data_IF_918077779038
#
_entry.id   IF_918077779038
#
_cell.length_a   1.000
_cell.length_b   1.000
_cell.length_c   1.000
_cell.angle_alpha   90.00
_cell.angle_beta   90.00
_cell.angle_gamma   90.00
#
_symmetry.space_group_name_H-M   'P 1'
#
loop_
_entity.id
_entity.type
_entity.pdbx_description
1 polymer ?
#
# COMPACT_ATOMS: atom_id res chain seq x y z
N UNK A 1 5.72 13.86 -22.96
CA UNK A 1 4.77 14.06 -22.13
C UNK A 1 5.19 14.16 -20.55
N UNK A 2 5.86 15.33 -20.54
CA UNK A 2 6.33 15.10 -18.67
C UNK A 2 4.87 14.64 -17.70
N UNK A 3 5.67 13.81 -17.47
CA UNK A 3 4.81 12.81 -15.84
C UNK A 3 4.44 13.93 -14.45
N UNK A 4 3.67 15.01 -15.35
CA UNK A 4 3.38 15.75 -14.49
C UNK A 4 2.69 15.04 -13.25
N UNK A 5 3.31 15.45 -11.70
CA UNK A 5 2.15 14.39 -10.82
C UNK A 5 0.81 15.18 -10.83
N UNK A 6 0.02 14.73 -10.85
CA UNK A 6 -1.19 15.27 -10.62
C UNK A 6 -1.97 16.25 -9.50
N UNK A 7 -2.28 17.24 -9.38
CA UNK A 7 -2.39 17.94 -8.23
C UNK A 7 -3.24 17.41 -7.42
N UNK A 8 -3.91 16.77 -7.35
CA UNK A 8 -4.95 15.85 -6.09
C UNK A 8 -4.33 14.55 -6.03
N UNK A 9 -3.24 14.39 -6.35
CA UNK A 9 -2.03 13.59 -5.61
C UNK A 9 -0.94 14.41 -4.87
N UNK A 10 -1.05 15.74 -5.23
CA UNK A 10 0.49 17.07 -4.62
C UNK A 10 -0.57 17.24 -3.23
N UNK A 11 -1.78 17.15 -3.50
CA UNK A 11 -2.49 17.75 -1.90
C UNK A 11 -3.19 16.87 -1.28
N UNK A 12 -2.79 15.45 -1.10
CA UNK A 12 -3.10 14.65 -0.20
C UNK A 12 -2.29 14.92 0.93
N UNK A 13 -3.62 14.46 1.54
CA UNK A 13 -2.54 15.02 3.35
C UNK A 13 -2.71 13.21 4.00
N UNK A 14 -2.28 13.09 5.34
CA UNK A 14 -2.85 12.30 6.31
C UNK A 14 -3.76 11.83 6.52
N UNK A 15 -4.37 13.52 7.14
CA UNK A 15 -6.09 13.39 7.20
C UNK A 15 -6.78 12.76 6.56
N UNK A 16 -6.78 13.06 5.18
CA UNK A 16 -7.33 12.50 4.02
C UNK A 16 -7.46 10.55 3.93
N UNK A 17 -5.96 10.47 4.03
CA UNK A 17 -6.56 8.74 4.71
C UNK A 17 -6.86 8.11 5.87
N UNK A 18 -6.71 9.13 6.91
CA UNK A 18 -7.63 8.60 8.46
C UNK A 18 -8.72 8.84 8.23
N UNK A 19 -9.38 9.89 7.02
CA UNK A 19 -10.93 9.70 6.79
C UNK A 19 -11.65 8.89 5.65
N UNK A 20 -10.91 8.62 4.84
CA UNK A 20 -11.06 7.07 3.83
C UNK A 20 -10.91 5.64 4.40
N UNK A 21 -10.04 5.85 5.04
CA UNK A 21 -9.70 4.15 5.66
C UNK A 21 -9.87 4.16 7.26
N UNK A 22 -10.65 5.16 8.27
CA UNK A 22 -10.55 5.55 9.67
C UNK A 22 -9.29 5.16 10.20
N UNK A 23 -9.54 5.55 11.54
CA UNK A 23 -8.48 5.87 12.11
C UNK A 23 -7.21 4.22 12.42
N UNK A 24 -8.13 3.79 12.93
CA UNK A 24 -7.29 2.13 13.01
C UNK A 24 -6.58 1.49 11.90
N UNK A 25 -7.41 1.42 10.74
CA UNK A 25 -6.52 1.08 9.35
C UNK A 25 -5.81 2.04 8.93
N UNK A 26 -5.80 3.16 9.06
CA UNK A 26 -4.63 4.03 8.88
C UNK A 26 -3.70 4.05 9.64
N UNK A 27 -3.86 3.97 10.91
CA UNK A 27 -2.05 3.65 12.19
C UNK A 27 -1.93 2.67 11.53
N UNK A 28 -2.43 1.37 11.37
CA UNK A 28 -2.21 -0.12 10.80
C UNK A 28 -0.56 0.29 9.29
N UNK A 29 -1.40 0.78 8.35
CA UNK A 29 -1.22 1.44 7.29
C UNK A 29 0.02 2.45 6.85
N UNK A 30 0.53 3.05 8.14
CA UNK A 30 1.71 3.85 8.66
C UNK A 30 2.37 3.31 9.21
N UNK A 31 2.07 2.59 9.88
CA UNK A 31 3.41 1.30 10.54
C UNK A 31 3.81 0.38 9.37
N UNK A 32 3.36 -0.26 8.62
CA UNK A 32 3.40 -0.79 7.60
C UNK A 32 4.12 -0.05 6.63
N UNK A 33 4.36 1.23 6.52
CA UNK A 33 4.98 2.47 5.58
C UNK A 33 5.99 2.75 6.58
N UNK A 34 5.79 2.60 8.08
CA UNK A 34 7.23 2.91 8.91
C UNK A 34 8.30 1.76 8.50
N UNK A 35 8.04 0.68 8.43
CA UNK A 35 8.92 -0.81 8.48
C UNK A 35 9.19 -1.00 7.08
N UNK A 36 8.99 0.00 6.26
CA UNK A 36 9.23 -0.45 4.66
C UNK A 36 8.78 -1.89 4.46
N UNK A 37 7.39 -2.07 5.06
CA UNK A 37 6.75 -3.06 3.80
C UNK A 37 6.39 -2.57 2.40
N UNK A 38 6.23 -1.61 2.02
CA UNK A 38 5.88 -1.02 0.61
C UNK A 38 7.31 -0.97 -0.18
N UNK A 39 6.81 -1.64 -1.15
CA UNK A 39 8.15 -2.18 -2.47
C UNK A 39 7.19 -1.95 -4.05
N UNK A 40 7.86 -2.13 -4.78
CA UNK A 40 7.95 -1.81 -6.28
C UNK A 40 6.80 -1.35 -6.77
N UNK A 41 7.01 0.39 -6.08
CA UNK A 41 6.45 1.49 -6.18
C UNK A 41 6.25 2.28 -7.67
N UNK A 42 4.52 2.16 -8.28
CA UNK A 42 4.96 3.02 -9.62
C UNK A 42 3.79 3.86 -9.44
N UNK A 43 3.52 5.12 -10.43
CA UNK A 43 3.17 5.79 -10.34
C UNK A 43 2.57 5.66 -11.86
N UNK A 44 1.17 6.14 -11.75
CA UNK A 44 0.50 6.23 -13.72
C UNK A 44 -0.60 7.65 -13.51
N UNK A 45 -0.02 8.13 -13.64
CA UNK A 45 -1.15 9.88 -13.45
C UNK A 45 -1.25 9.80 -12.10
N UNK A 46 -2.96 9.91 -11.70
CA UNK A 46 -3.25 9.94 -10.60
C UNK A 46 -3.45 8.45 -9.81
N UNK A 47 -3.18 7.15 -10.91
CA UNK A 47 -3.14 5.71 -9.81
C UNK A 47 -1.96 5.87 -9.23
N UNK A 48 -1.40 5.21 -8.20
CA UNK A 48 -0.54 4.87 -7.80
C UNK A 48 -0.87 2.78 -7.40
N UNK A 49 0.56 2.26 -7.61
CA UNK A 49 0.19 0.84 -7.97
C UNK A 49 1.93 0.62 -6.53
N UNK A 50 1.75 -0.69 -6.07
CA UNK A 50 2.67 -0.98 -5.28
C UNK A 50 2.41 -2.71 -4.76
N UNK A 51 3.48 -3.22 -4.16
CA UNK A 51 2.91 -4.33 -3.17
C UNK A 51 3.48 -3.79 -2.13
N UNK A 52 2.93 -4.47 -1.03
CA UNK A 52 2.90 -4.80 0.28
C UNK A 52 3.38 -5.80 0.88
N UNK A 53 4.20 -6.23 1.85
CA UNK A 53 5.07 -6.86 2.23
C UNK A 53 4.68 -7.08 3.47
N UNK A 54 4.38 -8.10 4.36
CA UNK A 54 4.10 -8.40 6.14
C UNK A 54 4.77 -9.84 5.91
N UNK A 55 5.76 -10.46 5.10
CA UNK A 55 6.29 -11.41 5.86
C UNK A 55 7.25 -11.31 7.11
N UNK A 56 7.85 -10.13 7.00
CA UNK A 56 8.95 -9.69 7.72
C UNK A 56 8.22 -9.66 9.06
N UNK A 57 6.42 -8.81 9.46
CA UNK A 57 6.05 -8.99 10.75
C UNK A 57 5.79 -10.13 11.20
N UNK A 58 5.26 -11.33 10.36
CA UNK A 58 5.50 -12.65 11.22
C UNK A 58 6.39 -13.18 11.71
N UNK A 59 7.63 -12.88 11.16
CA UNK A 59 8.85 -13.31 11.08
C UNK A 59 9.53 -13.48 12.48
N UNK A 60 8.89 -11.97 13.06
CA UNK A 60 9.49 -11.66 14.73
C UNK A 60 8.74 -12.28 15.59
N UNK A 61 7.03 -12.75 15.28
CA UNK A 61 6.11 -13.51 15.72
C UNK A 61 6.00 -15.08 16.03
N UNK A 62 7.16 -15.90 14.85
CA UNK A 62 7.31 -16.73 14.49
C UNK A 62 8.97 -17.58 15.43
N UNK A 63 9.58 -16.82 15.39
CA UNK A 63 10.90 -16.99 15.97
C UNK A 63 10.85 -17.85 17.22
N UNK A 64 9.12 -17.97 17.61
CA UNK A 64 9.37 -18.59 19.14
C UNK A 64 8.52 -19.94 19.02
N UNK A 65 8.33 -20.16 17.21
CA UNK A 65 7.57 -21.63 17.23
C UNK A 65 8.04 -22.56 15.93
N UNK A 66 8.83 -23.22 16.53
CA UNK A 66 9.48 -24.57 15.78
C UNK A 66 8.58 -25.43 15.17
N UNK A 67 8.50 -25.43 14.02
CA UNK A 67 7.52 -26.85 13.60
C UNK A 67 6.90 -26.63 12.28
N UNK A 68 7.73 -27.61 11.42
CA UNK A 68 7.39 -28.06 9.64
C UNK A 68 6.45 -27.35 8.86
N UNK A 69 7.28 -26.83 8.04
CA UNK A 69 7.03 -25.64 7.15
C UNK A 69 7.20 -26.33 5.20
N UNK A 70 6.59 -27.10 4.67
CA UNK A 70 6.60 -27.25 3.51
C UNK A 70 5.37 -26.80 2.21
N UNK A 71 4.20 -26.95 2.79
CA UNK A 71 2.93 -27.08 1.80
C UNK A 71 2.00 -26.12 2.67
N UNK A 72 2.18 -25.12 3.59
CA UNK A 72 1.64 -24.19 4.24
C UNK A 72 2.38 -22.90 3.84
N UNK A 73 3.78 -23.02 3.65
CA UNK A 73 4.24 -21.89 2.99
C UNK A 73 3.44 -21.00 2.01
N UNK A 74 3.57 -21.60 0.99
CA UNK A 74 3.41 -21.19 -0.10
C UNK A 74 1.96 -20.47 0.01
N UNK A 75 1.01 -20.69 0.52
CA UNK A 75 -0.26 -20.10 0.60
C UNK A 75 -0.05 -18.68 1.62
N UNK A 76 0.92 -19.02 2.70
CA UNK A 76 0.99 -18.13 3.51
C UNK A 76 1.62 -16.96 2.88
N UNK A 77 2.86 -17.42 2.14
CA UNK A 77 3.51 -16.08 1.44
C UNK A 77 3.16 -14.99 0.87
N UNK A 78 1.81 -15.86 -0.27
CA UNK A 78 0.75 -15.05 -0.77
C UNK A 78 0.18 -14.07 -0.14
N UNK A 79 -0.69 -14.84 0.85
CA UNK A 79 -1.13 -13.43 2.05
C UNK A 79 -0.42 -12.70 2.64
N UNK A 80 1.00 -12.58 2.85
CA UNK A 80 1.70 -11.55 3.14
C UNK A 80 1.96 -10.24 2.22
N UNK A 81 1.84 -10.95 0.48
CA UNK A 81 1.93 -10.10 -0.01
C UNK A 81 1.45 -9.67 -1.48
N UNK A 82 0.74 -8.42 -0.89
CA UNK A 82 -0.51 -7.86 -1.20
C UNK A 82 -0.08 -6.77 -2.52
N UNK A 83 -0.88 -6.78 -3.57
CA UNK A 83 -0.80 -5.91 -5.04
C UNK A 83 -1.95 -4.95 -4.62
N UNK A 84 -1.37 -3.84 -4.55
CA UNK A 84 -2.11 -2.82 -4.67
C UNK A 84 -1.85 -1.67 -5.26
N UNK A 85 -3.53 -1.08 -5.73
CA UNK A 85 -3.98 0.12 -6.85
C UNK A 85 -4.65 0.71 -6.01
N UNK A 86 -4.18 2.33 -6.08
CA UNK A 86 -4.94 3.42 -5.66
C UNK A 86 -5.14 4.49 -6.46
N UNK A 87 -6.44 4.69 -7.15
CA UNK A 87 -6.64 5.56 -7.85
C UNK A 87 -7.24 7.01 -7.11
N UNK A 88 -7.12 8.00 -7.02
CA UNK A 88 -7.33 9.35 -6.49
C UNK A 88 -8.07 10.28 -7.90
N UNK A 89 -9.38 10.08 -7.65
CA UNK A 89 -9.88 11.15 -8.20
C UNK A 89 -10.26 12.74 -7.69
N UNK A 90 -10.50 12.44 -6.56
CA UNK A 90 -10.58 13.46 -5.72
C UNK A 90 -10.20 13.54 -4.51
N UNK A 91 -9.85 14.92 -3.63
CA UNK A 91 -10.00 14.57 -2.03
C UNK A 91 -10.91 13.84 -1.50
N UNK A 92 -12.18 13.27 -1.86
CA UNK A 92 -12.87 12.62 -1.77
C UNK A 92 -13.87 11.11 -2.34
N UNK A 93 -13.31 11.13 -3.78
CA UNK A 93 -13.44 9.98 -4.68
C UNK A 93 -11.94 9.49 -4.64
N UNK A 94 -12.22 8.18 -4.35
CA UNK A 94 -10.69 7.18 -4.47
C UNK A 94 -11.34 6.07 -5.20
N UNK A 95 -10.88 5.08 -5.49
CA UNK A 95 -10.78 3.54 -5.78
C UNK A 95 -9.62 3.11 -5.82
N UNK A 96 -9.80 1.61 -4.92
CA UNK A 96 -9.13 0.86 -4.57
C UNK A 96 -8.94 -0.17 -4.70
N UNK A 97 -7.72 -1.24 -5.32
CA UNK A 97 -7.80 -2.38 -5.84
C UNK A 97 -7.09 -3.47 -4.32
N UNK A 98 -6.71 -4.22 -3.98
CA UNK A 98 -6.21 -4.92 -3.12
C UNK A 98 -6.52 -6.16 -3.40
N UNK A 99 -5.50 -7.39 -3.09
CA UNK A 99 -5.60 -8.50 -3.11
C UNK A 99 -6.37 -9.22 -1.77
N UNK A 100 -6.35 -8.47 -0.81
CA UNK A 100 -6.40 -8.50 0.64
C UNK A 100 -8.35 -8.45 0.73
N UNK A 101 -8.81 -7.31 -0.56
CA UNK A 101 -10.07 -7.53 0.12
C UNK A 101 -10.35 -6.90 -1.86
N UNK A 102 -10.65 -7.99 -2.57
CA UNK A 102 -11.38 -7.49 -3.88
C UNK A 102 -12.97 -6.89 -3.59
N UNK A 103 -12.91 -5.83 -4.42
CA UNK A 103 -14.13 -4.81 -4.33
C UNK A 103 -14.24 -3.78 -3.12
N UNK A 104 -13.33 -3.72 -2.06
CA UNK A 104 -13.60 -3.19 -1.03
C UNK A 104 -14.28 -1.46 -1.11
N UNK A 105 -15.48 -1.08 -0.45
CA UNK A 105 -16.10 0.29 -0.09
C UNK A 105 -14.85 1.28 0.74
N UNK A 106 -14.03 0.63 1.57
CA UNK A 106 -13.34 1.32 2.57
C UNK A 106 -11.91 0.56 1.96
N UNK A 107 -11.09 2.01 2.13
CA UNK A 107 -9.15 1.95 1.78
C UNK A 107 -8.92 0.55 3.07
N UNK A 108 -8.12 -0.18 3.19
CA UNK A 108 -7.28 -1.39 3.50
C UNK A 108 -5.85 -1.22 4.04
N UNK A 109 -6.08 -1.47 4.72
CA UNK A 109 -4.15 -1.22 5.59
C UNK A 109 -3.25 -1.21 4.43
N UNK A 110 -3.33 -1.82 3.33
CA UNK A 110 -2.02 -2.11 2.30
C UNK A 110 -2.22 -0.73 1.46
N UNK A 111 -3.14 -0.61 0.95
CA UNK A 111 -3.96 1.20 0.52
C UNK A 111 -3.67 2.31 1.12
N UNK A 112 -3.56 1.94 2.35
CA UNK A 112 -3.40 3.09 3.09
C UNK A 112 -1.76 2.88 3.64
N UNK A 113 -0.88 2.25 3.80
CA UNK A 113 0.44 2.03 3.48
C UNK A 113 0.95 2.44 2.24
N UNK A 114 0.67 2.02 1.32
CA UNK A 114 0.52 2.68 0.13
C UNK A 114 0.72 4.38 -0.39
N UNK A 115 -0.53 4.43 0.27
CA UNK A 115 -0.38 6.38 0.44
C UNK A 115 0.37 6.92 1.02
N UNK A 116 0.29 6.45 2.49
CA UNK A 116 1.68 6.97 3.52
C UNK A 116 2.58 7.26 2.44
N UNK A 117 3.33 6.23 1.90
CA UNK A 117 4.75 5.88 1.38
C UNK A 117 4.83 6.71 0.29
N UNK A 118 3.87 7.06 -0.56
CA UNK A 118 3.83 8.16 -1.45
C UNK A 118 3.89 9.60 -0.78
N UNK A 119 3.19 9.73 0.42
CA UNK A 119 3.26 11.64 1.13
C UNK A 119 4.67 10.80 1.95
N UNK A 120 5.14 10.39 2.12
CA UNK A 120 7.10 9.91 2.89
C UNK A 120 7.65 10.58 1.56
N UNK A 121 7.44 9.49 0.58
CA UNK A 121 8.81 9.76 -0.44
C UNK A 121 7.89 9.53 -2.19
N UNK A 122 7.66 10.74 -2.55
CA UNK A 122 6.73 10.71 -3.82
C UNK A 122 7.58 10.31 -4.85
N UNK A 123 9.00 10.71 -4.66
CA UNK A 123 9.92 10.21 -5.81
C UNK A 123 10.80 8.43 -6.03
N UNK A 124 9.82 7.55 -4.92
CA UNK A 124 10.27 6.15 -4.82
C UNK A 124 9.21 5.37 -5.92
N UNK A 125 8.02 6.47 -6.38
CA UNK A 125 7.48 5.85 -7.21
C UNK A 125 7.24 6.61 -8.81
N UNK A 126 8.20 5.86 -9.46
CA UNK A 126 8.65 6.01 -10.87
C UNK A 126 7.37 5.80 -11.55
N UNK A 127 7.39 6.64 -13.15
CA UNK A 127 6.74 6.23 -13.82
C UNK A 127 6.89 5.47 -15.07
N UNK A 128 6.09 4.23 -15.57
CA UNK A 128 6.86 3.61 -16.77
C UNK A 128 7.02 4.32 -17.95
N UNK A 129 7.18 5.41 -18.23
CA UNK A 129 7.37 6.28 -19.04
C UNK A 129 8.79 7.20 -19.35
N UNK A 130 9.18 6.91 -17.90
CA UNK A 130 10.51 7.92 -18.10
C UNK A 130 11.44 7.12 -18.30
N UNK A 131 12.16 6.81 -19.64
CA UNK A 131 13.30 6.38 -20.41
C UNK A 131 13.67 7.56 -21.23
#
# INVERSE_FOLDING_TARGET
MDDVVPGVLQRLRAADIIRMAGLTVASMGQEYCRIGAVHATMRQGAKLLGIVDTSHLDTVAKAGATGSVEALEQKAIEQHRCSVEVEIQSSSIWLASCSCTPNAVAICRHAAALLYQWLAHPTAFVSPFSS
#
